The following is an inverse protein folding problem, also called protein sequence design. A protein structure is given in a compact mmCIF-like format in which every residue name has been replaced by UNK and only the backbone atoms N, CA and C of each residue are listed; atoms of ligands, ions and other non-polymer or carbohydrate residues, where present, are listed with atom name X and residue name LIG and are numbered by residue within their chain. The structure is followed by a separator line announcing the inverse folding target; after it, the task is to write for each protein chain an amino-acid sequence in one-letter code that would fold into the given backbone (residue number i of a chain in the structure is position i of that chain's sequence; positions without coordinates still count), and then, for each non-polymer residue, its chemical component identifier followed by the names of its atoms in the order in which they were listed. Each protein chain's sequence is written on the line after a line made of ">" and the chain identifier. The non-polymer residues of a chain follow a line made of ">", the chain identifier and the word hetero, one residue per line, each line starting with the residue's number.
data_IF_825157350495
#
_entry.id   IF_825157350495
#
_cell.length_a   1.000
_cell.length_b   1.000
_cell.length_c   1.000
_cell.angle_alpha   90.00
_cell.angle_beta   90.00
_cell.angle_gamma   90.00
#
_symmetry.space_group_name_H-M   'P 1'
#
loop_
_entity.id
_entity.type
_entity.pdbx_description
1 polymer ?
#
# COMPACT_ATOMS: atom_id res chain seq x y z
N UNK A 1 13.42 42.92 -36.82
CA UNK A 1 12.07 42.79 -35.82
C UNK A 1 12.00 41.63 -35.76
N UNK A 2 12.89 40.86 -35.49
CA UNK A 2 12.33 39.65 -34.19
C UNK A 2 10.95 38.99 -34.10
N UNK A 3 11.35 37.80 -34.49
CA UNK A 3 10.79 36.32 -34.39
C UNK A 3 10.33 36.37 -32.68
N UNK A 4 9.05 36.53 -32.52
CA UNK A 4 9.00 36.20 -30.80
C UNK A 4 7.55 35.46 -30.66
N UNK A 5 7.09 34.46 -31.52
CA UNK A 5 5.84 34.17 -31.71
C UNK A 5 6.37 32.00 -31.37
N UNK A 6 7.67 32.00 -32.01
CA UNK A 6 8.01 30.65 -32.34
C UNK A 6 8.91 30.05 -31.10
N UNK A 7 9.21 31.10 -30.15
CA UNK A 7 10.09 30.92 -28.80
C UNK A 7 9.12 30.85 -27.44
N UNK A 8 7.63 30.75 -27.84
CA UNK A 8 6.72 30.36 -26.42
C UNK A 8 6.44 28.45 -26.68
N UNK A 9 6.58 28.00 -27.31
CA UNK A 9 5.61 26.31 -27.45
C UNK A 9 7.14 25.34 -27.36
N UNK A 10 8.01 25.68 -27.01
CA UNK A 10 9.00 24.37 -26.77
C UNK A 10 9.96 24.74 -25.36
N UNK A 11 9.41 25.55 -24.08
CA UNK A 11 9.89 25.41 -23.05
C UNK A 11 8.51 25.08 -21.78
N UNK A 12 7.78 24.09 -22.34
CA UNK A 12 6.72 23.59 -21.51
C UNK A 12 6.91 22.33 -21.08
N UNK A 13 7.99 21.59 -21.63
CA UNK A 13 8.72 20.17 -20.92
C UNK A 13 9.72 19.89 -20.94
N UNK A 14 10.14 20.71 -19.81
CA UNK A 14 11.69 20.69 -19.15
C UNK A 14 11.19 21.30 -17.83
N UNK A 15 10.30 21.67 -17.14
CA UNK A 15 10.23 21.63 -15.50
C UNK A 15 9.84 20.60 -14.87
N UNK A 16 10.47 19.83 -14.60
CA UNK A 16 10.71 18.68 -13.57
C UNK A 16 10.19 19.14 -12.34
N UNK A 17 9.32 18.85 -12.12
CA UNK A 17 8.60 18.70 -10.79
C UNK A 17 9.52 17.99 -9.41
N UNK A 18 10.53 19.33 -9.05
CA UNK A 18 11.07 18.67 -7.46
C UNK A 18 9.72 18.26 -6.47
N UNK A 19 9.28 17.01 -6.53
CA UNK A 19 8.15 17.12 -5.30
C UNK A 19 9.38 16.91 -4.70
N UNK A 20 9.60 17.99 -3.66
CA UNK A 20 10.47 18.48 -2.61
C UNK A 20 10.03 17.20 -1.91
N UNK A 21 10.89 16.07 -1.10
CA UNK A 21 11.03 15.39 0.38
C UNK A 21 11.23 16.76 1.10
N UNK A 22 9.76 16.76 2.05
CA UNK A 22 9.52 16.84 3.53
C UNK A 22 10.14 15.99 4.08
N UNK A 23 11.72 16.11 4.49
CA UNK A 23 11.86 15.75 5.56
C UNK A 23 12.06 16.37 6.73
N UNK A 24 10.98 16.62 7.59
CA UNK A 24 11.21 16.66 9.74
C UNK A 24 9.64 16.69 9.62
N UNK A 25 9.64 16.07 10.88
CA UNK A 25 8.85 16.47 11.76
C UNK A 25 7.02 16.01 11.93
N UNK A 26 6.60 15.18 12.03
CA UNK A 26 5.47 15.09 12.91
C UNK A 26 4.26 15.32 13.24
N UNK A 27 4.11 15.59 11.83
CA UNK A 27 2.34 15.52 11.03
C UNK A 27 1.83 14.15 11.08
N UNK A 28 1.54 13.40 11.31
CA UNK A 28 0.31 12.29 11.19
C UNK A 28 -0.28 12.40 10.10
N UNK A 29 0.27 13.36 8.89
CA UNK A 29 -1.27 13.46 7.95
C UNK A 29 -1.74 12.31 7.54
N UNK A 30 -2.76 11.45 8.05
CA UNK A 30 -3.44 10.24 7.25
C UNK A 30 -3.54 10.82 6.07
N UNK A 31 -3.30 10.25 4.81
CA UNK A 31 -3.92 10.73 3.73
C UNK A 31 -5.34 10.99 3.49
N UNK A 32 -6.00 12.11 3.09
CA UNK A 32 -7.52 12.00 3.00
C UNK A 32 -8.04 11.72 1.75
N UNK A 33 -7.37 10.86 1.14
CA UNK A 33 -7.72 10.36 -0.18
C UNK A 33 -7.36 8.46 0.20
N UNK A 34 -8.03 7.81 -0.93
CA UNK A 34 -7.26 6.38 -1.46
C UNK A 34 -5.89 6.43 -1.99
N UNK A 35 -5.20 5.98 -1.67
CA UNK A 35 -4.01 6.07 -2.47
C UNK A 35 -2.96 4.76 -2.58
N UNK A 36 -2.51 4.39 -3.99
CA UNK A 36 -1.40 3.43 -3.86
C UNK A 36 -0.35 3.50 -3.48
N UNK A 37 0.18 2.24 -2.61
CA UNK A 37 1.40 2.40 -1.72
C UNK A 37 2.29 1.16 -1.77
N UNK A 38 3.27 0.74 -1.57
CA UNK A 38 4.06 0.04 -1.82
C UNK A 38 4.54 -0.53 -0.47
N UNK A 39 4.52 -1.38 0.33
CA UNK A 39 4.72 -1.73 1.91
C UNK A 39 5.52 -3.13 1.70
N UNK A 40 6.01 -3.03 2.61
CA UNK A 40 6.80 -4.50 3.62
C UNK A 40 5.87 -5.38 4.40
N UNK A 41 6.18 -6.83 3.93
CA UNK A 41 5.13 -7.59 5.25
C UNK A 41 5.26 -7.03 6.47
N UNK A 42 7.11 -6.49 6.85
CA UNK A 42 6.95 -5.77 8.32
C UNK A 42 6.16 -4.47 8.82
N UNK A 43 5.66 -3.50 7.72
CA UNK A 43 4.79 -2.75 8.01
C UNK A 43 3.03 -2.76 8.17
N UNK A 44 3.26 -4.26 7.86
CA UNK A 44 1.64 -4.89 8.03
C UNK A 44 1.73 -5.82 9.00
N UNK A 45 -0.04 -5.67 9.64
CA UNK A 45 -0.17 -6.69 10.43
C UNK A 45 -1.39 -6.74 10.08
N UNK A 46 -2.30 -8.55 10.73
CA UNK A 46 -3.32 -8.99 10.51
C UNK A 46 -3.94 -7.67 11.13
N UNK A 47 -5.96 -7.78 10.80
CA UNK A 47 -6.53 -6.76 11.56
C UNK A 47 -6.56 -8.16 13.31
N UNK A 48 -6.49 -6.76 14.09
CA UNK A 48 -6.92 -7.90 15.32
C UNK A 48 -8.44 -7.82 15.56
N UNK A 49 -9.25 -7.61 15.14
CA UNK A 49 -10.62 -7.61 15.19
C UNK A 49 -11.55 -8.50 14.32
N UNK A 50 -10.83 -9.21 13.88
CA UNK A 50 -11.07 -10.55 12.76
C UNK A 50 -12.29 -11.44 13.41
N UNK A 51 -13.45 -11.39 13.01
CA UNK A 51 -14.08 -11.80 13.65
C UNK A 51 -14.25 -13.78 13.25
N UNK A 52 -13.50 -14.21 12.35
CA UNK A 52 -13.19 -15.40 11.68
C UNK A 52 -12.19 -16.43 12.74
N UNK A 53 -12.64 -16.98 13.66
CA UNK A 53 -11.68 -18.46 14.01
C UNK A 53 -11.37 -19.18 13.52
N UNK A 54 -12.03 -19.81 12.59
CA UNK A 54 -11.46 -20.87 11.43
C UNK A 54 -10.58 -20.19 10.45
N UNK A 55 -9.82 -21.68 10.40
CA UNK A 55 -8.62 -21.04 9.03
C UNK A 55 -9.71 -21.17 7.47
N UNK A 56 -9.25 -20.65 6.47
CA UNK A 56 -10.34 -20.62 5.57
C UNK A 56 -9.75 -22.01 5.20
N UNK A 57 -10.88 -22.81 4.63
CA UNK A 57 -10.96 -24.10 3.66
C UNK A 57 -10.09 -24.30 2.85
N UNK A 58 -10.20 -23.04 1.69
CA UNK A 58 -9.55 -23.10 0.46
C UNK A 58 -7.83 -22.30 0.77
N UNK A 59 -7.25 -22.48 1.97
CA UNK A 59 -6.21 -21.89 2.02
C UNK A 59 -5.10 -22.02 1.18
N UNK A 60 -5.16 -23.63 1.12
CA UNK A 60 -3.87 -24.65 0.50
C UNK A 60 -4.31 -23.92 -1.32
N UNK A 61 -5.57 -23.76 -1.83
CA UNK A 61 -6.08 -23.77 -3.29
C UNK A 61 -5.03 -21.72 -3.40
N UNK A 62 -5.48 -20.98 -2.36
CA UNK A 62 -4.93 -19.39 -2.02
C UNK A 62 -3.36 -19.59 -1.94
N UNK A 63 -3.01 -20.19 -1.54
CA UNK A 63 -1.55 -20.19 -1.20
C UNK A 63 -0.85 -20.54 -2.33
N UNK A 64 -1.07 -21.93 -3.25
CA UNK A 64 -0.86 -21.96 -4.58
C UNK A 64 -1.42 -20.92 -5.53
N UNK A 65 -2.11 -20.66 -5.60
CA UNK A 65 -2.58 -19.17 -6.79
C UNK A 65 -1.87 -18.17 -6.26
N UNK A 66 -0.92 -17.52 -5.44
CA UNK A 66 -0.69 -16.49 -5.02
C UNK A 66 1.48 -16.80 -5.69
N UNK A 67 1.16 -18.38 -5.01
CA UNK A 67 2.61 -18.61 -5.38
C UNK A 67 2.80 -18.22 -6.66
N UNK A 68 1.65 -19.07 -7.73
CA UNK A 68 2.10 -18.76 -8.91
C UNK A 68 1.96 -17.82 -10.09
N UNK A 69 1.09 -16.71 -9.41
CA UNK A 69 0.74 -15.45 -10.05
C UNK A 69 1.06 -14.43 -9.48
N UNK A 70 1.10 -14.64 -7.70
CA UNK A 70 0.87 -13.36 -7.16
C UNK A 70 -0.36 -12.95 -6.77
N UNK A 71 -0.57 -11.69 -6.12
CA UNK A 71 -1.80 -10.57 -5.46
C UNK A 71 -2.96 -10.95 -6.88
N UNK A 72 -3.59 -11.31 -7.45
CA UNK A 72 -4.47 -10.68 -8.03
C UNK A 72 -5.64 -9.22 -8.03
N UNK A 73 -5.72 -9.22 -6.57
CA UNK A 73 -6.18 -8.04 -6.26
C UNK A 73 -5.74 -7.38 -5.20
N UNK A 74 -5.52 -6.22 -5.24
CA UNK A 74 -4.63 -4.90 -4.78
C UNK A 74 -5.37 -5.08 -3.08
N UNK A 75 -4.36 -5.44 -2.02
CA UNK A 75 -5.23 -5.65 -0.93
C UNK A 75 -5.59 -3.88 -0.27
N UNK A 76 -6.34 -3.79 0.27
CA UNK A 76 -6.62 -2.64 0.99
C UNK A 76 -6.29 -2.22 2.35
N UNK A 77 -5.63 -1.31 2.66
CA UNK A 77 -4.84 -1.12 4.10
C UNK A 77 -5.73 -0.05 4.56
N UNK A 78 -5.41 0.07 6.01
CA UNK A 78 -5.48 1.51 6.80
C UNK A 78 -4.40 1.56 7.85
N UNK A 79 -4.37 2.97 8.30
CA UNK A 79 -3.31 2.98 9.27
C UNK A 79 -4.43 3.78 10.60
N UNK A 80 -4.76 2.80 11.60
CA UNK A 80 -5.17 4.12 12.88
C UNK A 80 -3.95 4.91 13.65
N UNK A 81 -4.60 5.83 13.72
CA UNK A 81 -3.77 7.04 14.31
C UNK A 81 -2.94 6.23 15.17
N UNK A 82 -1.88 7.07 15.21
CA UNK A 82 -0.90 6.97 16.13
C UNK A 82 -0.14 5.54 15.99
N UNK A 83 -0.91 4.21 15.11
CA UNK A 83 -0.12 3.37 14.55
C UNK A 83 1.04 3.55 14.49
N UNK A 84 1.94 2.52 14.48
CA UNK A 84 3.45 2.25 13.75
C UNK A 84 2.72 1.26 12.73
N UNK A 85 2.19 0.81 12.63
CA UNK A 85 1.75 -0.53 11.48
C UNK A 85 0.60 -0.58 10.60
N UNK A 86 0.66 -0.71 9.66
CA UNK A 86 -0.72 -0.82 8.95
C UNK A 86 -1.65 -1.79 9.12
N UNK A 87 -2.79 -2.31 9.07
CA UNK A 87 -4.01 -3.18 8.86
C UNK A 87 -4.65 -3.26 7.62
N UNK A 88 -4.59 -4.47 7.35
CA UNK A 88 -5.69 -5.03 6.08
C UNK A 88 -7.32 -4.38 6.65
N UNK A 89 -8.12 -3.49 5.87
CA UNK A 89 -8.87 -3.27 5.69
C UNK A 89 -10.28 -4.17 5.49
N UNK A 90 -10.08 -4.55 4.57
CA UNK A 90 -11.52 -5.60 3.82
C UNK A 90 -10.27 -7.14 3.32
N UNK A 91 -10.42 -8.38 4.24
CA UNK A 91 -10.62 -10.32 4.27
C UNK A 91 -9.23 -9.88 3.57
N UNK A 92 -7.76 -9.33 3.89
CA UNK A 92 -6.49 -9.92 3.76
C UNK A 92 -5.69 -10.36 5.10
N UNK A 93 -6.31 -10.65 6.18
CA UNK A 93 -5.69 -11.54 7.29
C UNK A 93 -5.14 -13.03 6.35
N UNK A 94 -5.45 -13.72 5.48
CA UNK A 94 -5.37 -14.93 5.00
C UNK A 94 -4.04 -15.00 3.83
N UNK A 95 -4.62 -13.95 3.18
CA UNK A 95 -3.56 -13.45 1.89
C UNK A 95 -2.01 -12.86 2.94
N UNK A 96 -2.37 -12.04 4.46
CA UNK A 96 -0.93 -11.65 4.95
C UNK A 96 0.02 -13.20 5.36
N UNK A 97 -0.95 -14.09 6.56
CA UNK A 97 -0.57 -15.81 6.55
C UNK A 97 0.24 -16.22 5.60
N UNK A 98 -0.53 -16.18 4.36
CA UNK A 98 0.05 -17.04 3.37
C UNK A 98 1.39 -16.55 2.91
N UNK A 99 1.43 -14.63 2.54
CA UNK A 99 2.38 -14.21 2.29
C UNK A 99 3.66 -14.36 2.97
N UNK A 100 3.63 -13.99 4.09
CA UNK A 100 4.67 -14.61 5.30
C UNK A 100 5.37 -15.92 5.45
N UNK A 101 4.25 -16.98 5.16
CA UNK A 101 4.85 -18.27 4.77
C UNK A 101 5.57 -18.55 3.57
N UNK A 102 5.48 -17.77 2.63
CA UNK A 102 5.76 -17.76 1.26
C UNK A 102 7.17 -17.07 1.25
N UNK A 103 7.18 -16.09 2.15
CA UNK A 103 8.44 -15.49 2.26
C UNK A 103 9.59 -16.28 2.88
N UNK A 104 9.37 -16.63 4.01
CA UNK A 104 9.77 -17.76 5.13
C UNK A 104 10.23 -19.11 4.08
N UNK A 105 9.60 -19.48 3.26
CA UNK A 105 9.74 -20.69 2.40
C UNK A 105 10.78 -20.61 1.32
N UNK A 106 10.75 -19.14 0.68
CA UNK A 106 11.47 -19.01 -0.54
C UNK A 106 12.50 -17.74 -0.28
N UNK A 107 12.36 -16.82 0.98
CA UNK A 107 13.01 -15.29 0.96
C UNK A 107 12.86 -14.26 -0.39
N UNK A 108 11.91 -15.22 -1.40
CA UNK A 108 11.65 -13.75 -2.13
C UNK A 108 10.98 -12.31 -2.02
N UNK A 109 11.76 -11.14 -2.55
CA UNK A 109 11.23 -10.28 -2.21
C UNK A 109 9.44 -10.08 -3.16
N UNK A 110 9.26 -10.83 -4.01
CA UNK A 110 7.86 -10.62 -4.38
C UNK A 110 6.43 -10.78 -3.51
N UNK A 111 7.07 -11.42 -2.11
CA UNK A 111 6.04 -12.00 -1.29
C UNK A 111 6.61 -10.92 0.15
N UNK A 112 7.58 -10.35 0.49
CA UNK A 112 7.81 -9.11 0.92
C UNK A 112 7.21 -7.83 0.79
N UNK A 113 6.95 -7.18 -0.74
CA UNK A 113 6.93 -6.14 -0.79
C UNK A 113 5.40 -6.11 -1.68
N UNK A 114 4.93 -5.42 -1.08
CA UNK A 114 3.28 -5.56 -1.58
C UNK A 114 2.70 -4.68 -1.60
N UNK A 115 2.00 -4.55 -3.13
CA UNK A 115 1.10 -3.69 -3.94
C UNK A 115 -0.06 -3.24 -3.06
N UNK A 116 -0.27 -2.16 -1.89
CA UNK A 116 -1.86 -1.73 -1.55
C UNK A 116 -2.35 -0.80 -1.94
N UNK A 117 -3.52 -0.84 -1.28
CA UNK A 117 -4.21 0.69 -1.69
C UNK A 117 -4.55 1.15 0.15
N UNK A 118 -3.61 1.94 -0.14
CA UNK A 118 -4.24 2.60 1.11
C UNK A 118 -5.61 3.30 1.36
N UNK A 119 -6.28 3.67 2.49
CA UNK A 119 -7.37 3.98 2.87
C UNK A 119 -7.63 4.68 4.11
N UNK A 120 -8.15 6.47 4.01
CA UNK A 120 -8.13 6.73 5.56
C UNK A 120 -8.82 6.06 6.54
N UNK A 121 -8.43 5.98 7.64
CA UNK A 121 -9.33 5.68 8.99
C UNK A 121 -10.36 5.72 9.30
N UNK A 122 -11.60 5.45 9.19
CA UNK A 122 -13.13 5.51 9.60
C UNK A 122 -13.35 6.21 11.35
N UNK A 123 -12.57 7.42 11.24
CA UNK A 123 -13.01 7.67 12.60
C UNK A 123 -12.31 9.36 12.62
N UNK A 124 -11.63 9.65 11.81
CA UNK A 124 -10.87 11.22 11.52
C UNK A 124 -12.44 11.95 11.25
N UNK A 125 -13.48 12.03 11.89
CA UNK A 125 -14.03 13.45 11.87
C UNK A 125 -13.14 14.18 12.58
N UNK A 126 -12.53 15.30 11.73
CA UNK A 126 -11.61 16.52 12.00
C UNK A 126 -13.54 17.10 12.12
N UNK A 127 -13.92 17.74 13.34
CA UNK A 127 -14.19 18.87 13.86
C UNK A 127 -13.73 19.95 13.93
#
# INVERSE_FOLDING_TARGET
>A
MKTDLQHKLSQALLRGNPVSSPLSDNAHVNPVSEMPMILTLEQLQPNPDNPRQGRNPRYEEIKSSIRARGLDSVPKVTKAPGSEFYIFSDGGNTRYQILSELWQETQDERFFRLHVLFKPWPGVCSV
#
